data_IF_601272387936
#
_entry.id   IF_601272387936
#
_cell.length_a   1.000
_cell.length_b   1.000
_cell.length_c   1.000
_cell.angle_alpha   90.00
_cell.angle_beta   90.00
_cell.angle_gamma   90.00
#
_symmetry.space_group_name_H-M   'P 1'
#
loop_
_entity.id
_entity.type
_entity.pdbx_description
1 polymer ?
#
# COMPACT_ATOMS: atom_id res chain seq x y z
N UNK A 1 15.30 -8.30 15.10
CA UNK A 1 15.77 -8.94 13.94
C UNK A 1 15.54 -10.01 13.44
N UNK A 2 16.20 -11.44 14.05
CA UNK A 2 16.11 -12.43 14.24
C UNK A 2 14.41 -13.02 13.07
N UNK A 3 13.04 -12.11 13.66
CA UNK A 3 11.93 -12.28 13.36
C UNK A 3 11.76 -11.98 11.90
N UNK A 4 12.15 -10.65 11.65
CA UNK A 4 11.82 -9.82 10.07
C UNK A 4 12.83 -11.22 9.49
N UNK A 5 14.13 -11.82 9.67
CA UNK A 5 14.44 -12.36 8.44
C UNK A 5 14.16 -13.71 8.65
N UNK A 6 13.02 -14.68 9.61
CA UNK A 6 12.56 -15.78 9.40
C UNK A 6 11.79 -15.22 8.74
N UNK A 7 10.45 -14.23 8.72
CA UNK A 7 9.78 -13.90 8.14
C UNK A 7 9.74 -14.28 6.64
N UNK A 8 11.24 -13.19 6.11
CA UNK A 8 11.71 -12.79 4.99
C UNK A 8 11.93 -14.26 4.36
N UNK A 9 12.53 -15.00 5.01
CA UNK A 9 13.00 -16.27 4.66
C UNK A 9 11.70 -17.52 4.30
N UNK A 10 10.88 -17.74 5.25
CA UNK A 10 9.37 -18.01 4.87
C UNK A 10 9.03 -17.50 4.06
N UNK A 11 8.56 -16.06 3.55
CA UNK A 11 8.02 -16.04 2.33
C UNK A 11 8.73 -16.37 0.84
N UNK A 12 10.57 -16.16 1.35
CA UNK A 12 11.02 -16.30 -0.05
C UNK A 12 10.87 -18.15 -0.52
N UNK A 13 11.01 -18.75 0.40
CA UNK A 13 10.70 -20.32 0.50
C UNK A 13 9.43 -20.49 -0.37
N UNK A 14 8.32 -20.32 0.08
CA UNK A 14 7.07 -20.10 -0.42
C UNK A 14 6.99 -19.61 -1.86
N UNK A 15 7.18 -18.27 -2.35
CA UNK A 15 7.06 -17.40 -2.97
C UNK A 15 8.22 -17.63 -4.56
N UNK A 16 9.16 -17.84 -3.62
CA UNK A 16 10.23 -18.09 -5.03
C UNK A 16 10.98 -19.41 -5.55
N UNK A 17 10.22 -20.08 -6.39
CA UNK A 17 9.86 -21.58 -6.56
C UNK A 17 10.62 -22.08 -7.83
N UNK A 18 11.55 -20.50 -8.76
CA UNK A 18 12.03 -21.13 -9.59
C UNK A 18 13.07 -19.69 -9.79
N UNK A 19 13.89 -19.54 -10.97
CA UNK A 19 15.32 -19.03 -10.76
C UNK A 19 14.70 -17.78 -11.27
N UNK A 20 13.96 -17.66 -12.41
CA UNK A 20 12.99 -16.12 -12.47
C UNK A 20 12.44 -16.00 -11.43
N UNK A 21 11.47 -16.27 -10.59
CA UNK A 21 11.10 -15.32 -9.77
C UNK A 21 11.78 -14.52 -8.59
N UNK A 22 13.93 -15.57 -8.07
CA UNK A 22 14.49 -15.17 -7.95
C UNK A 22 15.23 -14.13 -8.39
N UNK A 23 15.21 -14.03 -9.76
CA UNK A 23 15.87 -12.90 -11.03
C UNK A 23 14.53 -11.74 -10.21
N UNK A 24 13.71 -11.47 -10.54
CA UNK A 24 12.44 -10.54 -10.57
C UNK A 24 12.93 -9.89 -8.75
N UNK A 25 12.52 -10.65 -8.02
CA UNK A 25 12.74 -10.34 -6.38
C UNK A 25 14.51 -9.47 -6.12
N UNK A 26 15.11 -10.64 -6.79
CA UNK A 26 16.36 -9.58 -6.60
C UNK A 26 16.46 -7.95 -7.19
N UNK A 27 15.69 -8.25 -8.60
CA UNK A 27 15.80 -6.79 -9.57
C UNK A 27 15.16 -5.78 -9.12
N UNK A 28 13.48 -6.13 -8.53
CA UNK A 28 12.79 -5.30 -7.28
C UNK A 28 13.75 -4.59 -5.83
N UNK A 29 14.20 -5.81 -5.39
CA UNK A 29 15.24 -5.05 -4.24
C UNK A 29 16.20 -4.32 -4.50
N UNK A 30 16.68 -4.50 -5.83
CA UNK A 30 18.05 -3.56 -5.97
C UNK A 30 17.22 -2.55 -6.80
N UNK A 31 16.37 -2.33 -6.96
CA UNK A 31 15.79 -0.87 -7.82
C UNK A 31 15.46 -0.14 -6.29
N UNK A 32 14.61 -0.79 -5.36
CA UNK A 32 14.11 0.11 -4.41
C UNK A 32 15.22 0.76 -3.32
N UNK A 33 16.50 -0.39 -2.91
CA UNK A 33 17.43 -0.05 -2.66
C UNK A 33 18.44 1.39 -3.45
N UNK A 34 18.46 1.50 -4.11
CA UNK A 34 19.24 2.41 -5.47
C UNK A 34 18.80 3.77 -5.31
N UNK A 35 16.88 3.59 -5.63
CA UNK A 35 16.58 4.52 -6.13
C UNK A 35 15.75 5.03 -4.45
N UNK A 36 15.45 5.70 -3.55
CA UNK A 36 14.84 5.94 -2.40
C UNK A 36 13.57 6.79 -2.83
N UNK A 37 12.54 6.86 -3.41
CA UNK A 37 12.04 7.30 -4.03
C UNK A 37 10.35 6.47 -3.47
N UNK A 38 9.26 6.66 -3.15
CA UNK A 38 8.35 6.27 -3.19
C UNK A 38 7.29 5.82 -3.91
N UNK A 39 7.20 6.48 -5.12
CA UNK A 39 6.89 5.92 -6.50
C UNK A 39 7.67 4.97 -7.01
N UNK A 40 9.22 4.52 -6.67
CA UNK A 40 9.76 3.43 -7.02
C UNK A 40 9.30 2.03 -6.67
N UNK A 41 8.19 1.88 -5.78
CA UNK A 41 8.17 0.99 -5.07
C UNK A 41 6.82 0.47 -5.91
N UNK A 42 6.16 1.01 -6.58
CA UNK A 42 4.97 1.28 -7.49
C UNK A 42 5.48 0.93 -8.65
N UNK A 43 6.55 1.01 -9.09
CA UNK A 43 7.58 0.60 -10.47
C UNK A 43 7.68 -0.21 -10.27
N UNK A 44 8.65 -0.83 -9.22
CA UNK A 44 8.90 -2.26 -9.06
C UNK A 44 7.78 -3.45 -8.96
N UNK A 45 6.84 -3.08 -8.34
CA UNK A 45 5.48 -3.97 -8.44
C UNK A 45 4.78 -4.04 -10.03
N UNK A 46 4.42 -2.96 -10.88
CA UNK A 46 4.30 -3.19 -11.93
C UNK A 46 5.46 -3.70 -12.98
N UNK A 47 6.60 -3.49 -12.75
CA UNK A 47 7.25 -4.23 -13.44
C UNK A 47 7.83 -5.66 -13.22
N UNK A 48 7.30 -5.95 -11.78
CA UNK A 48 7.31 -7.45 -11.30
C UNK A 48 5.83 -8.14 -12.17
N UNK A 49 4.79 -7.30 -12.29
CA UNK A 49 3.82 -8.03 -13.21
C UNK A 49 3.75 -8.14 -14.64
N UNK A 50 4.44 -7.45 -15.14
CA UNK A 50 4.71 -7.28 -16.83
C UNK A 50 5.79 -8.39 -16.73
N UNK A 51 6.52 -8.45 -16.28
CA UNK A 51 8.12 -9.58 -16.20
C UNK A 51 6.77 -10.91 -16.03
N UNK A 52 6.12 -11.20 -15.17
CA UNK A 52 5.87 -12.22 -14.79
C UNK A 52 4.72 -12.59 -15.83
N UNK A 53 3.97 -11.38 -16.04
CA UNK A 53 2.85 -12.39 -17.66
C UNK A 53 3.58 -12.18 -18.34
N UNK A 54 4.83 -11.79 -18.94
CA UNK A 54 5.64 -12.05 -19.91
C UNK A 54 6.44 -13.14 -20.16
N UNK A 55 6.77 -13.75 -19.36
CA UNK A 55 8.17 -14.95 -18.67
C UNK A 55 7.17 -16.27 -18.33
N UNK A 56 6.39 -16.15 -17.42
CA UNK A 56 5.63 -17.11 -16.65
C UNK A 56 4.10 -17.50 -17.02
N UNK A 57 3.73 -16.82 -18.55
CA UNK A 57 2.80 -17.15 -18.83
C UNK A 57 2.36 -18.92 -19.33
N UNK A 58 3.44 -19.41 -19.54
CA UNK A 58 3.51 -20.37 -20.42
C UNK A 58 3.65 -22.22 -19.19
N UNK A 59 3.82 -21.72 -18.27
CA UNK A 59 2.95 -22.55 -17.24
C UNK A 59 2.21 -23.47 -17.11
N UNK A 60 1.28 -24.03 -17.93
CA UNK A 60 -0.07 -24.26 -17.86
C UNK A 60 -0.05 -25.42 -16.80
N UNK A 61 0.51 -26.15 -16.15
CA UNK A 61 0.87 -26.97 -15.05
C UNK A 61 1.29 -26.59 -13.26
N UNK A 62 0.76 -25.80 -12.95
CA UNK A 62 0.47 -25.56 -11.93
C UNK A 62 -0.97 -26.25 -11.22
N UNK A 63 -1.31 -27.31 -10.58
CA UNK A 63 -2.59 -27.38 -9.83
C UNK A 63 -3.57 -26.47 -10.01
N UNK A 64 -4.79 -26.97 -10.59
CA UNK A 64 -6.13 -26.23 -10.65
C UNK A 64 -5.87 -25.66 -9.08
N UNK A 65 -6.88 -24.57 -9.09
CA UNK A 65 -7.13 -23.95 -7.84
C UNK A 65 -7.91 -24.54 -7.81
N UNK A 66 -8.36 -25.47 -6.53
CA UNK A 66 -9.64 -26.03 -5.99
C UNK A 66 -10.16 -24.15 -6.47
N UNK A 67 -11.71 -24.50 -6.99
CA UNK A 67 -12.34 -23.16 -6.83
C UNK A 67 -12.85 -22.73 -5.76
N UNK A 68 -11.43 -21.49 -5.14
CA UNK A 68 -12.23 -20.94 -4.72
C UNK A 68 -13.75 -20.14 -4.83
N UNK A 69 -14.38 -20.19 -4.65
CA UNK A 69 -15.66 -19.81 -5.01
C UNK A 69 -15.79 -18.47 -5.64
N UNK A 70 -15.98 -18.81 -6.77
CA UNK A 70 -15.77 -18.04 -8.02
C UNK A 70 -16.58 -16.65 -7.47
N UNK A 71 -16.08 -15.67 -7.24
CA UNK A 71 -16.73 -14.46 -6.96
C UNK A 71 -16.81 -13.58 -8.39
N UNK A 72 -17.90 -13.47 -8.61
CA UNK A 72 -18.30 -13.11 -9.85
C UNK A 72 -17.14 -11.93 -10.93
N UNK A 73 -16.22 -12.28 -11.78
CA UNK A 73 -15.55 -11.68 -12.57
C UNK A 73 -16.09 -10.24 -12.36
N UNK A 74 -17.67 -10.03 -12.67
CA UNK A 74 -18.43 -8.58 -12.78
C UNK A 74 -18.07 -7.89 -11.28
N UNK A 75 -17.71 -8.18 -10.11
CA UNK A 75 -17.78 -7.93 -8.62
C UNK A 75 -16.41 -7.70 -8.57
N UNK A 76 -15.56 -8.16 -8.93
CA UNK A 76 -13.96 -7.37 -9.09
C UNK A 76 -13.83 -6.35 -9.89
N UNK A 77 -14.03 -6.45 -11.06
CA UNK A 77 -14.08 -5.04 -12.31
C UNK A 77 -15.15 -4.14 -11.71
N UNK A 78 -15.91 -4.44 -11.03
CA UNK A 78 -16.81 -3.12 -10.71
C UNK A 78 -16.27 -2.55 -9.07
N UNK A 79 -15.65 -3.64 -8.68
CA UNK A 79 -14.70 -2.86 -7.27
C UNK A 79 -13.41 -2.15 -7.39
N UNK A 80 -13.08 -2.72 -9.02
CA UNK A 80 -11.40 -2.06 -9.29
C UNK A 80 -11.79 -0.56 -10.12
N UNK A 81 -13.17 -0.53 -11.02
CA UNK A 81 -13.46 0.18 -11.08
C UNK A 81 -13.58 1.57 -9.87
N UNK A 82 -14.47 1.26 -9.28
CA UNK A 82 -15.18 2.40 -8.15
C UNK A 82 -13.72 2.77 -7.49
N UNK A 83 -12.93 1.59 -6.69
CA UNK A 83 -11.21 1.85 -6.45
C UNK A 83 -10.23 3.45 -7.44
N UNK A 84 -10.34 2.92 -8.74
CA UNK A 84 -9.56 3.75 -9.62
C UNK A 84 -10.63 5.44 -9.67
N UNK A 85 -11.98 5.30 -10.09
CA UNK A 85 -13.36 6.13 -9.96
C UNK A 85 -12.80 7.40 -8.75
N UNK A 86 -12.35 6.67 -7.49
CA UNK A 86 -12.70 7.49 -6.34
C UNK A 86 -11.31 8.13 -6.13
N UNK A 87 -10.52 7.16 -6.74
CA UNK A 87 -8.67 7.94 -6.32
C UNK A 87 -8.63 9.13 -7.42
N UNK A 88 -9.73 9.33 -8.61
CA UNK A 88 -9.54 9.95 -9.47
C UNK A 88 -10.40 11.59 -9.34
N UNK A 89 -11.56 11.25 -8.88
CA UNK A 89 -13.09 12.02 -8.56
C UNK A 89 -13.11 12.84 -6.94
N UNK A 90 -12.75 11.82 -6.24
CA UNK A 90 -12.37 12.81 -5.05
C UNK A 90 -11.62 13.81 -4.77
N UNK A 91 -10.18 13.83 -5.06
CA UNK A 91 -9.92 15.00 -5.66
C UNK A 91 -10.53 16.60 -6.48
N UNK A 92 -11.35 16.02 -7.10
CA UNK A 92 -11.75 16.68 -7.66
C UNK A 92 -13.42 17.62 -7.07
N UNK A 93 -13.23 16.95 -6.31
CA UNK A 93 -14.97 17.01 -5.44
C UNK A 93 -14.44 17.65 -3.80
N UNK A 94 -13.03 18.09 -3.66
CA UNK A 94 -12.62 18.23 -2.56
C UNK A 94 -12.80 20.08 -2.56
N UNK A 95 -12.90 20.95 -3.40
CA UNK A 95 -13.84 21.94 -3.43
C UNK A 95 -14.99 22.18 -2.80
N UNK A 96 -16.35 20.88 -3.01
CA UNK A 96 -17.57 20.79 -2.81
C UNK A 96 -17.97 21.09 -1.58
N UNK A 97 -16.85 20.19 -0.04
CA UNK A 97 -17.47 20.28 1.13
C UNK A 97 -16.04 19.84 1.34
N UNK A 98 -15.51 20.51 2.91
CA UNK A 98 -14.52 20.19 3.54
C UNK A 98 -14.72 18.13 4.12
N UNK A 99 -15.34 17.93 4.48
CA UNK A 99 -15.68 17.01 4.74
C UNK A 99 -15.04 15.69 3.38
N UNK A 100 -15.16 16.05 1.96
CA UNK A 100 -15.07 15.16 1.21
C UNK A 100 -13.52 15.35 0.86
N UNK A 101 -12.67 16.42 1.27
CA UNK A 101 -11.25 17.19 1.46
C UNK A 101 -10.51 15.99 2.20
N UNK A 102 -10.99 15.94 3.41
CA UNK A 102 -10.74 14.96 4.18
C UNK A 102 -10.83 13.51 4.00
N UNK A 103 -11.83 13.33 3.46
CA UNK A 103 -12.16 11.76 2.68
C UNK A 103 -11.05 11.37 2.06
N UNK A 104 -10.87 12.21 0.77
CA UNK A 104 -9.95 12.29 0.08
C UNK A 104 -8.49 12.63 0.36
N UNK A 105 -7.75 12.73 1.13
CA UNK A 105 -6.75 12.84 1.24
C UNK A 105 -6.66 11.54 2.51
N UNK A 106 -7.07 11.07 3.28
CA UNK A 106 -7.04 9.83 3.64
C UNK A 106 -7.13 8.42 2.76
N UNK A 107 -7.95 8.37 1.71
CA UNK A 107 -8.36 7.44 0.74
C UNK A 107 -7.07 7.49 -0.32
N UNK A 108 -6.48 8.69 -0.51
CA UNK A 108 -5.36 8.79 -1.09
C UNK A 108 -4.22 8.23 -0.45
N UNK A 109 -4.00 8.50 0.72
CA UNK A 109 -2.85 8.14 1.44
C UNK A 109 -3.08 6.23 1.72
N UNK A 110 -4.41 5.93 2.07
CA UNK A 110 -4.82 4.57 2.15
C UNK A 110 -4.48 3.50 0.95
N UNK A 111 -4.70 4.45 0.06
CA UNK A 111 -4.78 3.37 -1.82
C UNK A 111 -3.06 3.77 -2.21
N UNK A 112 -2.06 4.80 -1.79
CA UNK A 112 -0.58 4.72 -1.86
C UNK A 112 0.30 3.95 -1.49
N UNK A 113 -0.14 3.64 -0.21
CA UNK A 113 0.81 3.07 0.77
C UNK A 113 1.29 1.87 0.29
N UNK A 114 2.63 2.10 0.24
CA UNK A 114 2.75 0.24 -0.11
C UNK A 114 4.42 0.63 0.80
N UNK A 115 4.00 -0.40 1.99
CA UNK A 115 5.18 -0.54 2.49
C UNK A 115 4.39 -0.45 4.29
N UNK A 116 5.33 -0.11 5.17
CA UNK A 116 5.14 -0.47 6.77
C UNK A 116 5.03 0.60 7.36
N UNK A 117 5.04 1.18 8.16
CA UNK A 117 4.98 2.53 9.59
C UNK A 117 6.34 3.57 9.29
N UNK A 118 6.96 2.82 8.52
CA UNK A 118 8.30 3.69 8.35
C UNK A 118 7.60 4.52 6.75
N UNK A 119 7.13 4.04 5.75
CA UNK A 119 6.46 4.96 4.98
C UNK A 119 4.63 5.73 5.26
N UNK A 120 4.38 4.85 6.03
CA UNK A 120 3.21 5.51 6.54
C UNK A 120 3.07 6.94 7.20
N UNK A 121 3.93 7.29 7.93
CA UNK A 121 3.99 8.37 8.99
C UNK A 121 4.49 9.27 7.52
N UNK A 122 5.71 9.62 7.34
CA UNK A 122 6.09 11.03 6.64
C UNK A 122 4.60 10.76 5.47
N UNK A 123 3.96 10.00 4.98
CA UNK A 123 2.92 10.00 4.37
C UNK A 123 2.06 11.06 4.81
N UNK A 124 1.50 10.54 6.17
CA UNK A 124 0.49 11.07 6.89
C UNK A 124 1.02 12.39 7.18
N UNK A 125 2.40 12.39 7.62
CA UNK A 125 2.87 14.13 8.12
C UNK A 125 2.61 15.19 7.25
N UNK A 126 3.08 14.92 5.75
CA UNK A 126 2.74 15.08 4.23
C UNK A 126 1.25 15.51 4.43
N UNK A 127 0.51 15.05 4.33
CA UNK A 127 -1.14 15.01 3.58
C UNK A 127 -1.64 15.66 4.93
N UNK A 128 -1.21 15.57 6.44
CA UNK A 128 -2.33 16.60 7.39
C UNK A 128 -1.99 17.28 7.91
N UNK A 129 -0.37 17.30 8.34
CA UNK A 129 0.27 18.52 8.57
C UNK A 129 0.92 19.38 7.69
N UNK A 130 1.17 19.23 6.56
CA UNK A 130 1.54 19.48 5.45
C UNK A 130 0.02 20.46 4.61
N UNK A 131 -1.09 20.09 4.78
CA UNK A 131 -1.93 20.35 4.25
C UNK A 131 -2.97 21.13 5.65
N UNK A 132 -2.40 21.35 6.56
CA UNK A 132 -2.80 21.91 7.69
C UNK A 132 -4.41 21.73 8.60
N UNK A 133 -4.32 20.46 8.44
CA UNK A 133 -5.37 19.41 8.90
C UNK A 133 -5.39 19.24 10.13
N UNK A 134 -3.98 19.08 10.96
CA UNK A 134 -4.12 19.30 12.34
C UNK A 134 -2.51 19.33 12.52
N UNK A 135 -1.81 20.05 13.91
CA UNK A 135 -1.14 20.82 13.82
C UNK A 135 0.16 19.61 14.24
N UNK A 136 1.30 19.97 14.07
CA UNK A 136 2.52 19.18 14.32
C UNK A 136 2.81 18.83 15.76
N UNK A 137 2.08 19.01 16.68
CA UNK A 137 2.32 18.69 18.29
C UNK A 137 0.56 17.83 18.24
N UNK A 138 0.07 17.76 17.98
CA UNK A 138 -1.46 17.03 17.93
C UNK A 138 -0.95 15.56 17.15
N UNK A 139 -0.37 16.24 15.79
CA UNK A 139 0.29 15.08 15.31
C UNK A 139 1.18 14.03 15.94
N UNK A 140 2.32 14.52 16.72
CA UNK A 140 3.36 13.53 17.76
C UNK A 140 2.66 13.60 18.81
N UNK A 141 2.21 13.90 19.41
CA UNK A 141 1.20 13.23 20.44
C UNK A 141 0.33 11.94 19.78
N UNK A 142 -0.36 12.27 18.89
CA UNK A 142 -1.27 11.14 18.72
C UNK A 142 -0.39 10.00 17.94
N UNK A 143 0.68 10.10 17.13
CA UNK A 143 2.02 8.97 17.17
C UNK A 143 2.25 8.23 18.17
N UNK A 144 2.77 9.02 19.22
CA UNK A 144 2.96 8.50 20.54
C UNK A 144 1.99 7.71 21.39
N UNK A 145 0.89 8.09 21.39
CA UNK A 145 -0.37 7.68 21.93
C UNK A 145 -0.62 6.09 20.76
N UNK A 146 -0.55 6.31 19.61
CA UNK A 146 -0.44 4.78 18.64
C UNK A 146 0.69 4.08 18.91
N UNK A 147 1.77 4.55 19.16
CA UNK A 147 2.98 3.70 19.73
C UNK A 147 2.58 2.90 21.17
N UNK A 148 2.04 3.44 21.85
CA UNK A 148 1.78 3.07 22.91
C UNK A 148 0.58 1.80 23.17
N UNK A 149 -0.14 1.50 22.04
CA UNK A 149 -1.20 1.10 21.49
C UNK A 149 -0.78 -0.35 21.58
N UNK A 150 -1.24 -1.73 21.65
CA UNK A 150 -1.09 -2.90 21.11
C UNK A 150 -1.72 -3.19 19.88
N UNK A 151 -1.59 -2.97 18.96
CA UNK A 151 -2.38 -2.53 17.65
C UNK A 151 -1.59 -1.71 15.98
N UNK A 152 -2.29 -2.47 14.65
CA UNK A 152 -1.73 -2.19 13.79
C UNK A 152 -1.44 -0.38 13.78
N UNK A 153 -0.39 -0.08 13.32
CA UNK A 153 0.05 1.63 13.24
C UNK A 153 -1.05 1.93 12.84
N UNK A 154 -1.83 1.88 11.42
CA UNK A 154 -2.76 2.42 11.28
C UNK A 154 -3.85 2.84 11.82
N UNK A 155 -4.37 2.20 12.93
CA UNK A 155 -5.15 3.04 13.72
C UNK A 155 -4.73 4.94 14.38
N UNK A 156 -3.75 5.17 13.85
CA UNK A 156 -3.07 6.30 14.22
C UNK A 156 -4.31 7.71 13.48
N UNK A 157 -4.04 6.68 11.54
CA UNK A 157 -5.04 7.30 11.08
C UNK A 157 -5.84 7.90 11.06
N UNK A 158 -6.67 6.77 11.81
CA UNK A 158 -8.21 7.32 12.57
C UNK A 158 -8.01 8.50 13.70
N UNK A 159 -6.93 8.60 14.36
CA UNK A 159 -6.99 9.73 15.27
C UNK A 159 -6.64 10.91 14.52
N UNK A 160 -6.16 10.69 13.60
CA UNK A 160 -5.64 12.07 12.90
C UNK A 160 -6.99 12.42 11.80
N UNK A 161 -7.82 11.56 11.51
CA UNK A 161 -8.83 12.11 11.06
C UNK A 161 -10.27 12.87 12.10
N UNK A 162 -10.09 12.48 13.08
CA UNK A 162 -10.84 12.90 14.49
C UNK A 162 -10.50 13.85 14.78
N UNK A 163 -9.09 14.16 14.32
CA UNK A 163 -8.67 15.71 14.95
C UNK A 163 -8.47 16.57 14.07
N UNK A 164 -9.19 16.24 12.79
CA UNK A 164 -8.65 17.12 11.75
C UNK A 164 -9.56 18.58 11.77
N UNK A 165 -9.47 19.75 12.02
CA UNK A 165 -10.37 21.18 12.21
C UNK A 165 -10.44 21.99 10.98
#
# INVERSE_FOLDING_TARGET
MAVVAQAVYGMAKNLVTGKIHAAIAVAALVLVLLVPHPLIQVGAIVLGIVVGLAFLRDKKDADKPTPADSGSHTVGIVCLVLFVALLFALPALEHLAREAGIFSTFYRAGALVFGGGHVVLPLLETVTVGEGLVDHDTFLAGYGAAQAMPGPLFTFASFLGASAE
#
